data_IF_521442686704
#
_entry.id   IF_521442686704
#
_cell.length_a   1.000
_cell.length_b   1.000
_cell.length_c   1.000
_cell.angle_alpha   90.00
_cell.angle_beta   90.00
_cell.angle_gamma   90.00
#
_symmetry.space_group_name_H-M   'P 1'
#
loop_
_entity.id
_entity.type
_entity.pdbx_description
1 polymer ?
#
# COMPACT_ATOMS: atom_id res chain seq x y z
N UNK A 1 8.67 -0.97 17.95
CA UNK A 1 7.15 -0.80 18.09
C UNK A 1 7.16 -2.18 17.17
N UNK A 2 6.24 -3.29 18.24
CA UNK A 2 5.77 -4.28 17.31
C UNK A 2 4.77 -4.06 15.94
N UNK A 3 5.59 -4.35 14.96
CA UNK A 3 4.92 -4.46 13.75
C UNK A 3 3.22 -5.32 13.64
N UNK A 4 2.42 -4.87 13.14
CA UNK A 4 0.80 -5.52 13.18
C UNK A 4 1.32 -6.82 12.35
N UNK A 5 0.18 -7.55 12.48
CA UNK A 5 0.61 -9.29 11.60
C UNK A 5 -1.04 -10.03 11.86
N UNK A 6 -0.98 -10.54 10.74
CA UNK A 6 -2.16 -11.42 10.39
C UNK A 6 -1.62 -13.10 9.75
N UNK A 7 -2.18 -13.95 10.80
CA UNK A 7 -1.95 -14.68 10.42
C UNK A 7 -3.01 -15.74 9.62
N UNK A 8 -2.51 -16.30 8.37
CA UNK A 8 -3.39 -16.97 6.94
C UNK A 8 -3.01 -18.28 7.05
N UNK A 9 -3.73 -19.36 6.67
CA UNK A 9 -3.18 -20.39 6.05
C UNK A 9 -3.70 -20.33 4.52
N UNK A 10 -2.23 -20.88 3.94
CA UNK A 10 -2.25 -20.81 2.54
C UNK A 10 -2.51 -22.25 1.85
N UNK A 11 -2.13 -22.44 0.78
CA UNK A 11 -2.54 -23.93 -0.45
C UNK A 11 -2.27 -25.02 0.54
N UNK A 12 -0.96 -25.14 0.79
CA UNK A 12 0.06 -26.36 1.57
C UNK A 12 -0.61 -26.38 3.26
N UNK A 13 -1.93 -25.67 3.70
CA UNK A 13 -2.18 -26.03 4.61
C UNK A 13 -1.53 -25.94 6.00
N UNK A 14 -0.68 -25.07 5.43
CA UNK A 14 0.10 -24.11 6.98
C UNK A 14 -0.44 -22.61 7.34
N UNK A 15 -0.50 -22.36 8.12
CA UNK A 15 -0.55 -21.16 8.82
C UNK A 15 0.91 -20.59 8.71
N UNK A 16 0.83 -19.18 7.77
CA UNK A 16 1.97 -17.90 8.01
C UNK A 16 1.54 -16.63 8.12
N UNK A 17 2.65 -15.87 8.47
CA UNK A 17 2.65 -14.79 9.59
C UNK A 17 2.54 -13.81 8.27
N UNK A 18 1.66 -12.82 7.65
CA UNK A 18 2.07 -11.86 7.52
C UNK A 18 2.34 -10.46 8.72
N UNK A 19 3.09 -9.37 8.13
CA UNK A 19 3.29 -8.52 9.18
C UNK A 19 3.57 -7.11 8.15
N UNK A 20 3.19 -5.72 8.74
CA UNK A 20 3.30 -4.63 8.54
C UNK A 20 4.55 -4.55 7.78
N UNK A 21 4.29 -3.60 6.92
CA UNK A 21 5.39 -3.10 6.09
C UNK A 21 5.32 -1.91 6.27
N UNK A 22 6.78 -1.07 6.33
CA UNK A 22 6.89 -0.15 6.92
C UNK A 22 7.39 1.23 4.76
N UNK A 23 7.45 2.32 5.79
CA UNK A 23 8.42 3.08 4.47
C UNK A 23 9.82 2.34 3.61
N UNK A 24 10.36 1.71 4.70
CA UNK A 24 11.80 0.72 3.94
C UNK A 24 11.43 -0.64 3.37
N UNK A 25 10.42 -0.75 3.57
CA UNK A 25 10.05 -2.03 3.06
C UNK A 25 9.26 -1.67 1.74
N UNK A 26 9.02 -0.43 1.89
CA UNK A 26 7.55 -0.01 0.28
C UNK A 26 8.74 0.99 -0.20
N UNK A 27 9.43 1.01 -1.24
CA UNK A 27 10.49 1.91 -2.00
C UNK A 27 9.97 2.77 -2.82
N UNK A 28 8.88 3.68 -2.94
CA UNK A 28 8.39 4.59 -3.71
C UNK A 28 9.18 4.36 -5.01
N UNK A 29 10.26 4.55 -5.11
CA UNK A 29 10.99 5.28 -6.25
C UNK A 29 11.14 3.63 -7.16
N UNK A 30 11.20 2.72 -6.84
CA UNK A 30 11.30 1.41 -7.33
C UNK A 30 9.98 0.67 -8.07
N UNK A 31 9.12 1.66 -7.08
CA UNK A 31 7.59 1.04 -8.49
C UNK A 31 7.54 2.79 -8.84
N UNK A 32 7.97 3.70 -9.05
CA UNK A 32 8.08 4.28 -9.98
C UNK A 32 8.41 4.29 -11.24
N UNK A 33 9.69 3.68 -11.41
CA UNK A 33 10.63 3.11 -12.14
C UNK A 33 9.59 1.42 -12.94
N UNK A 34 9.10 1.21 -12.34
CA UNK A 34 8.14 -0.27 -12.83
C UNK A 34 7.18 0.26 -13.29
N UNK A 35 6.49 1.21 -13.38
CA UNK A 35 5.36 2.04 -13.77
C UNK A 35 5.88 2.24 -15.15
N UNK A 36 7.23 3.31 -15.19
CA UNK A 36 7.48 3.70 -16.18
C UNK A 36 8.22 2.41 -17.01
N UNK A 37 8.77 1.33 -16.82
CA UNK A 37 9.19 0.18 -17.77
C UNK A 37 7.88 -0.50 -18.04
N UNK A 38 7.06 -0.63 -17.77
CA UNK A 38 5.69 -1.20 -17.74
C UNK A 38 5.15 -0.64 -18.93
N UNK A 39 5.16 0.92 -19.17
CA UNK A 39 4.88 1.78 -20.20
C UNK A 39 5.71 1.76 -21.19
N UNK A 40 6.74 2.22 -21.10
CA UNK A 40 8.22 2.00 -22.12
C UNK A 40 7.82 0.60 -22.99
N UNK A 41 7.87 -0.34 -22.31
CA UNK A 41 7.45 -1.98 -22.90
C UNK A 41 6.29 -1.76 -23.89
N UNK A 42 5.34 -1.30 -23.45
CA UNK A 42 3.44 -1.16 -23.84
C UNK A 42 4.34 -0.27 -25.46
N UNK A 43 4.36 0.74 -25.02
CA UNK A 43 4.99 1.78 -26.41
C UNK A 43 6.04 0.95 -27.16
N UNK A 44 7.01 0.09 -26.51
CA UNK A 44 7.89 -0.08 -27.90
C UNK A 44 7.35 -1.83 -28.78
N UNK A 45 6.06 -2.20 -27.88
CA UNK A 45 5.49 -3.29 -28.29
C UNK A 45 4.69 -2.88 -29.25
N UNK A 46 4.18 -1.74 -29.57
CA UNK A 46 2.34 -1.57 -30.11
C UNK A 46 3.07 -0.21 -31.28
N UNK A 47 3.69 0.96 -30.63
CA UNK A 47 4.49 1.93 -31.79
C UNK A 47 5.16 1.56 -32.89
N UNK A 48 5.59 2.01 -33.88
CA UNK A 48 5.98 1.02 -34.40
C UNK A 48 6.94 2.29 -35.68
N UNK A 49 6.33 3.54 -35.81
CA UNK A 49 7.08 4.83 -36.36
C UNK A 49 7.96 4.97 -35.00
N UNK A 50 9.06 5.84 -35.86
CA UNK A 50 10.37 5.90 -34.74
C UNK A 50 10.16 7.09 -33.95
N UNK A 51 9.99 8.05 -34.72
CA UNK A 51 9.86 9.60 -33.99
C UNK A 51 8.45 9.64 -33.19
N UNK A 52 7.51 9.45 -33.02
CA UNK A 52 6.38 8.92 -32.29
C UNK A 52 6.48 8.13 -30.96
N UNK A 53 7.48 6.85 -31.53
CA UNK A 53 8.38 6.16 -30.37
C UNK A 53 8.74 7.00 -29.13
N UNK A 54 9.60 7.91 -29.93
CA UNK A 54 10.53 8.54 -29.02
C UNK A 54 10.12 9.90 -28.45
N UNK A 55 8.96 10.08 -28.60
CA UNK A 55 7.73 11.15 -28.60
C UNK A 55 7.51 10.80 -26.85
N UNK A 56 6.95 9.46 -27.10
CA UNK A 56 6.20 8.77 -26.29
C UNK A 56 6.71 8.54 -25.03
N UNK A 57 8.34 7.73 -25.63
CA UNK A 57 9.06 7.65 -24.36
C UNK A 57 9.67 8.84 -23.40
N UNK A 58 9.91 9.91 -24.48
CA UNK A 58 9.85 11.37 -23.23
C UNK A 58 9.11 11.71 -22.61
N UNK A 59 7.94 11.78 -22.83
CA UNK A 59 7.03 11.94 -22.26
C UNK A 59 6.64 11.07 -21.15
N UNK A 60 6.66 9.54 -21.09
CA UNK A 60 6.92 8.96 -20.01
C UNK A 60 8.37 8.76 -19.02
N UNK A 61 9.27 8.96 -19.36
CA UNK A 61 10.58 9.54 -18.53
C UNK A 61 10.42 10.41 -17.65
N UNK A 62 9.98 11.66 -18.14
CA UNK A 62 9.34 13.17 -17.84
C UNK A 62 8.44 13.14 -16.97
N UNK A 63 7.29 11.89 -17.01
CA UNK A 63 6.29 12.60 -16.43
C UNK A 63 7.04 12.15 -14.30
N UNK A 64 6.26 13.00 -14.06
CA UNK A 64 6.24 13.05 -12.55
C UNK A 64 5.50 12.50 -11.60
N UNK A 65 5.35 10.46 -11.64
CA UNK A 65 4.40 9.92 -11.22
C UNK A 65 4.01 9.92 -9.87
N UNK A 66 2.50 9.91 -9.57
CA UNK A 66 1.70 10.06 -8.58
C UNK A 66 1.85 8.90 -7.12
N UNK A 67 1.61 9.39 -5.93
CA UNK A 67 1.34 7.82 -5.45
C UNK A 67 0.06 6.68 -5.64
N UNK A 68 -1.00 7.79 -5.89
CA UNK A 68 -2.41 7.15 -6.92
C UNK A 68 -1.74 6.32 -8.41
N UNK A 69 -0.72 7.22 -9.27
CA UNK A 69 -0.54 6.58 -10.28
C UNK A 69 0.31 5.48 -10.27
N UNK A 70 1.09 5.25 -9.19
CA UNK A 70 1.87 3.84 -8.51
C UNK A 70 0.42 2.85 -7.94
N UNK A 71 -0.49 3.52 -6.77
CA UNK A 71 -1.49 2.66 -6.41
C UNK A 71 -1.99 1.97 -8.10
N UNK A 72 -2.92 2.63 -8.30
CA UNK A 72 -3.27 2.26 -9.99
C UNK A 72 -2.68 0.89 -10.75
N UNK A 73 -1.00 1.78 -11.02
CA UNK A 73 -0.52 0.24 -11.15
C UNK A 73 -0.69 -0.64 -10.69
N UNK A 74 0.10 -0.95 -9.42
CA UNK A 74 -0.06 -1.93 -8.62
C UNK A 74 -1.06 -2.49 -8.59
N UNK A 75 -2.41 -2.20 -8.56
CA UNK A 75 -3.80 -3.20 -8.57
C UNK A 75 -4.24 -3.86 -9.95
N UNK A 76 -3.63 -3.13 -10.98
CA UNK A 76 -3.73 -3.19 -12.73
C UNK A 76 -2.83 -4.23 -12.74
N UNK A 77 -1.89 -4.79 -11.79
CA UNK A 77 -0.94 -5.56 -12.03
C UNK A 77 -0.97 -6.58 -11.32
N UNK A 78 -1.37 -7.87 -11.45
CA UNK A 78 -1.47 -9.43 -10.51
C UNK A 78 -0.09 -9.97 -9.59
N UNK A 79 0.94 -9.55 -10.86
CA UNK A 79 2.52 -9.92 -10.24
C UNK A 79 2.71 -8.67 -9.33
N UNK A 80 2.83 -7.45 -9.06
CA UNK A 80 2.89 -6.66 -8.66
C UNK A 80 1.64 -6.86 -7.52
N UNK A 81 0.50 -7.48 -7.05
CA UNK A 81 -0.13 -7.87 -6.10
C UNK A 81 0.91 -8.71 -5.33
N UNK A 82 1.23 -9.84 -6.09
CA UNK A 82 2.16 -10.57 -5.68
C UNK A 82 3.39 -10.49 -4.94
N UNK A 83 3.96 -9.35 -5.36
CA UNK A 83 5.24 -8.71 -4.75
C UNK A 83 5.24 -8.34 -3.70
N UNK A 84 3.99 -7.55 -3.71
CA UNK A 84 3.15 -7.21 -2.18
C UNK A 84 3.48 -7.79 -1.26
N UNK A 85 2.52 -8.81 -1.33
CA UNK A 85 2.13 -10.06 -0.30
C UNK A 85 3.46 -10.37 0.10
N UNK A 86 4.31 -10.73 -0.61
CA UNK A 86 5.31 -11.16 -0.39
C UNK A 86 6.54 -10.65 0.38
N UNK A 87 6.37 -9.12 0.13
CA UNK A 87 7.26 -8.33 0.89
C UNK A 87 6.55 -8.18 2.00
N UNK A 88 5.10 -8.25 2.32
CA UNK A 88 4.97 -8.42 3.75
C UNK A 88 4.69 -9.92 4.55
N UNK A 89 5.02 -10.61 3.77
CA UNK A 89 5.45 -12.37 4.14
C UNK A 89 6.48 -12.06 4.34
N UNK A 90 7.40 -11.97 4.03
CA UNK A 90 9.44 -12.37 3.98
C UNK A 90 9.79 -12.09 5.23
N UNK A 91 9.18 -10.75 5.73
CA UNK A 91 9.62 -10.07 7.04
C UNK A 91 9.51 -11.26 8.53
N UNK A 92 8.58 -11.90 8.63
CA UNK A 92 8.30 -12.99 8.98
C UNK A 92 8.83 -14.33 8.74
N UNK A 93 8.64 -14.67 7.44
CA UNK A 93 9.72 -15.44 6.78
C UNK A 93 10.54 -15.73 5.90
N UNK A 94 11.55 -15.35 6.38
CA UNK A 94 12.64 -14.77 5.47
C UNK A 94 13.35 -16.23 5.02
N UNK A 95 12.74 -17.21 5.52
CA UNK A 95 13.26 -18.13 5.20
C UNK A 95 12.87 -19.00 3.56
N UNK A 96 11.56 -18.55 3.42
CA UNK A 96 10.85 -18.88 2.36
C UNK A 96 10.94 -17.94 0.85
N UNK A 97 11.67 -18.38 0.07
CA UNK A 97 11.69 -17.47 -1.45
C UNK A 97 10.49 -17.21 -1.81
N UNK A 98 10.78 -16.35 -3.15
CA UNK A 98 9.39 -15.79 -3.87
C UNK A 98 8.89 -16.46 -4.21
N UNK A 99 10.24 -17.86 -5.08
CA UNK A 99 9.37 -18.77 -5.80
C UNK A 99 8.81 -19.62 -5.49
N UNK A 100 9.34 -20.05 -3.72
CA UNK A 100 8.30 -20.87 -3.06
C UNK A 100 7.16 -20.29 -2.69
N UNK A 101 6.89 -18.86 -2.14
CA UNK A 101 5.68 -18.21 -1.96
C UNK A 101 4.68 -18.15 -2.96
N UNK A 102 4.97 -18.35 -4.00
CA UNK A 102 4.21 -18.47 -5.07
C UNK A 102 3.46 -19.87 -5.26
N UNK A 103 4.13 -20.80 -5.04
CA UNK A 103 3.51 -22.27 -4.97
C UNK A 103 2.55 -22.33 -4.02
N UNK A 104 2.96 -21.63 -3.03
CA UNK A 104 2.01 -21.70 -2.01
C UNK A 104 0.60 -21.03 -2.08
N UNK A 105 0.86 -19.74 -3.01
CA UNK A 105 -0.21 -18.51 -2.83
C UNK A 105 -1.27 -19.56 -3.52
N UNK A 106 -2.98 -19.25 -2.55
CA UNK A 106 -4.21 -19.76 -3.69
C UNK A 106 -4.08 -18.76 -4.72
N UNK A 107 -4.43 -19.63 -5.72
CA UNK A 107 -4.71 -18.64 -7.26
C UNK A 107 -5.93 -18.06 -7.26
N UNK A 108 -5.73 -17.45 -7.59
CA UNK A 108 -6.41 -15.27 -7.89
C UNK A 108 -6.67 -15.15 -6.20
N UNK A 109 -6.15 -15.17 -4.99
CA UNK A 109 -5.76 -15.17 -3.31
C UNK A 109 -4.92 -13.91 -3.82
N UNK A 110 -4.35 -12.86 -4.39
CA UNK A 110 -3.51 -11.99 -4.88
C UNK A 110 -4.37 -10.56 -3.80
N UNK A 111 -6.09 -10.31 -4.62
CA UNK A 111 -6.31 -9.10 -4.44
C UNK A 111 -7.07 -9.22 -3.08
N UNK A 112 -7.39 -10.30 -2.56
CA UNK A 112 -7.27 -10.55 -1.14
C UNK A 112 -6.94 -10.41 -0.21
N UNK A 113 -5.58 -11.26 -0.53
CA UNK A 113 -4.03 -10.53 0.44
C UNK A 113 -3.68 -9.45 0.51
N UNK A 114 -3.59 -8.66 -0.82
CA UNK A 114 -3.16 -7.43 -0.66
C UNK A 114 -3.85 -6.34 -0.17
N UNK A 115 -5.57 -6.91 -0.23
CA UNK A 115 -6.30 -6.03 0.67
C UNK A 115 -5.85 -5.96 2.45
N UNK A 116 -5.95 -7.50 2.62
CA UNK A 116 -5.57 -7.85 4.12
C UNK A 116 -4.43 -7.44 4.74
N UNK A 117 -3.29 -7.23 3.75
CA UNK A 117 -1.65 -6.85 3.85
C UNK A 117 -1.84 -5.25 4.29
N UNK A 118 -2.73 -4.07 3.08
CA UNK A 118 -2.67 -3.26 2.93
C UNK A 118 -3.37 -2.77 4.41
N UNK A 119 -4.47 -3.69 4.88
CA UNK A 119 -5.10 -3.34 6.48
C UNK A 119 -4.34 -3.15 7.83
N UNK A 120 -3.03 -3.99 7.60
CA UNK A 120 -2.21 -4.13 8.56
C UNK A 120 -1.57 -2.38 8.31
N UNK A 121 -1.16 -1.91 7.39
CA UNK A 121 -0.51 -0.49 7.34
C UNK A 121 -1.49 0.68 7.23
N UNK A 122 -2.64 0.63 7.11
CA UNK A 122 -3.18 1.87 7.82
C UNK A 122 -2.83 2.05 8.81
N UNK A 123 -2.87 2.99 9.20
CA UNK A 123 -2.92 3.89 10.57
C UNK A 123 -4.46 3.83 10.71
N UNK A 124 -4.46 3.19 11.83
CA UNK A 124 -6.05 3.30 12.76
C UNK A 124 -6.56 4.52 12.99
N UNK A 125 -7.44 5.50 12.38
CA UNK A 125 -7.41 6.57 12.81
C UNK A 125 -8.24 6.56 13.73
N UNK A 126 -7.56 7.92 14.33
CA UNK A 126 -8.29 8.72 15.98
C UNK A 126 -9.41 8.92 15.83
N UNK A 127 -10.57 8.32 16.24
CA UNK A 127 -12.00 8.72 16.36
C UNK A 127 -12.30 9.74 17.00
N UNK A 128 -13.31 10.20 17.45
CA UNK A 128 -14.31 11.72 17.75
C UNK A 128 -13.48 11.54 19.18
N UNK A 129 -13.51 10.22 19.92
CA UNK A 129 -13.49 10.65 21.58
C UNK A 129 -11.73 10.63 21.57
N UNK A 130 -10.62 10.33 20.83
CA UNK A 130 -9.30 10.31 21.04
C UNK A 130 -9.01 11.82 20.75
N UNK A 131 -9.33 11.95 19.73
CA UNK A 131 -9.32 13.49 19.27
C UNK A 131 -9.71 14.66 20.51
N UNK A 132 -10.94 14.47 20.66
CA UNK A 132 -11.29 15.25 21.64
C UNK A 132 -10.76 15.18 23.30
N UNK A 133 -10.17 14.26 23.36
CA UNK A 133 -9.69 13.71 24.46
C UNK A 133 -7.98 14.05 24.42
N UNK A 134 -7.25 14.02 23.25
CA UNK A 134 -5.90 14.10 23.11
C UNK A 134 -5.99 16.05 23.22
N UNK A 135 -7.17 16.75 22.53
CA UNK A 135 -6.66 18.53 22.47
C UNK A 135 -7.70 18.74 23.46
N UNK A 136 -8.40 18.11 24.34
CA UNK A 136 -9.01 19.11 25.43
C UNK A 136 -10.38 19.79 25.01
N UNK A 137 -11.15 19.12 23.44
CA UNK A 137 -12.07 20.04 23.16
C UNK A 137 -13.21 19.97 23.43
N UNK A 138 -14.48 20.40 23.31
CA UNK A 138 -15.39 20.05 23.37
C UNK A 138 -16.17 19.57 21.97
N UNK A 139 -16.92 18.77 21.77
CA UNK A 139 -17.67 17.93 20.76
C UNK A 139 -18.24 18.72 19.66
N UNK A 140 -19.07 19.74 19.96
CA UNK A 140 -19.65 21.18 19.37
C UNK A 140 -18.47 21.83 18.58
N UNK A 141 -17.18 22.08 19.01
CA UNK A 141 -16.06 22.08 18.09
C UNK A 141 -15.23 21.53 17.28
N UNK A 142 -15.10 20.10 17.65
CA UNK A 142 -14.75 19.20 16.70
C UNK A 142 -15.83 19.15 15.63
N UNK A 143 -17.39 19.06 15.96
CA UNK A 143 -18.65 19.08 14.99
C UNK A 143 -18.08 20.28 14.11
N UNK A 144 -17.58 21.44 14.50
CA UNK A 144 -17.67 22.95 13.43
C UNK A 144 -16.73 22.66 12.92
N UNK A 145 -15.32 21.79 13.37
CA UNK A 145 -14.21 21.60 12.41
C UNK A 145 -13.93 20.51 11.30
N UNK A 146 -15.55 19.38 11.47
CA UNK A 146 -15.94 19.00 10.76
C UNK A 146 -15.96 19.18 9.33
N UNK A 147 -17.47 20.20 9.38
CA UNK A 147 -17.44 20.82 8.47
C UNK A 147 -16.95 21.85 7.99
N UNK A 148 -16.42 23.04 8.59
CA UNK A 148 -15.43 23.98 7.80
C UNK A 148 -14.40 23.74 7.82
N UNK A 149 -13.52 23.39 8.27
CA UNK A 149 -12.34 22.29 7.86
C UNK A 149 -12.08 21.16 7.62
N UNK A 150 -12.46 20.36 6.78
CA UNK A 150 -12.37 19.05 6.84
C UNK A 150 -11.26 18.36 6.85
N UNK A 151 -10.22 19.09 6.18
CA UNK A 151 -8.78 18.89 6.38
C UNK A 151 -7.97 19.24 7.41
N UNK A 152 -8.30 19.78 8.48
CA UNK A 152 -7.76 19.75 9.68
C UNK A 152 -8.05 18.30 10.34
N UNK A 153 -9.46 18.38 9.93
CA UNK A 153 -10.32 17.01 10.81
C UNK A 153 -9.61 15.57 10.48
N UNK A 154 -9.02 16.11 8.90
CA UNK A 154 -8.53 14.74 8.31
C UNK A 154 -6.93 14.78 8.52
N UNK A 155 -6.55 15.41 9.08
CA UNK A 155 -5.24 15.62 9.55
C UNK A 155 -5.24 15.04 11.09
N UNK A 156 -6.03 15.85 11.73
CA UNK A 156 -6.23 15.37 13.32
C UNK A 156 -6.33 13.37 13.41
N UNK A 157 -7.28 12.97 12.48
CA UNK A 157 -7.34 11.63 12.74
C UNK A 157 -6.62 10.53 12.01
N UNK A 158 -5.83 11.42 11.39
CA UNK A 158 -4.20 10.58 11.25
C UNK A 158 -2.85 11.10 12.20
N UNK A 159 -2.97 12.03 12.78
CA UNK A 159 -1.89 12.40 13.79
C UNK A 159 -2.39 12.06 15.24
N UNK A 160 -2.85 11.98 15.64
CA UNK A 160 -3.38 11.88 17.00
C UNK A 160 -3.27 10.00 17.75
N UNK A 161 -2.52 10.51 18.38
CA UNK A 161 -2.24 8.88 19.62
C UNK A 161 -3.14 8.06 19.29
N UNK A 162 -3.85 7.28 19.38
CA UNK A 162 -4.04 6.41 19.41
C UNK A 162 -4.00 5.97 21.22
N UNK A 163 -5.16 5.89 22.19
CA UNK A 163 -4.41 5.49 23.65
C UNK A 163 -4.58 3.67 23.00
N UNK A 164 -4.03 3.01 23.33
CA UNK A 164 -3.31 1.82 23.57
C UNK A 164 -4.29 1.36 24.17
N UNK A 165 -6.17 0.63 24.23
CA UNK A 165 -6.44 -0.07 25.13
C UNK A 165 -5.88 -0.96 26.03
N UNK A 166 -5.51 -0.85 27.05
CA UNK A 166 -4.59 -2.21 27.70
C UNK A 166 -5.71 -3.07 27.93
N UNK A 167 -6.02 -4.33 26.80
CA UNK A 167 -6.14 -5.66 26.25
C UNK A 167 -5.47 -6.65 26.42
#
# INVERSE_FOLDING_TARGET
MDRKTISLKLADGKEYVFSERDKCDSDYFYYQDRVRKHKTDFVAANIKDQDERLVLFTQIINHNYTNRDVEFYINSQPDELKLICYNSFKIANPEVSYEEFLKILPEGFEKELSRLVTELELIELADDADIISELGIDKKVLNKWKKKQPGLYGFLTRNIKKKAEAR
#
